data_IF_555891435438
#
_entry.id   IF_555891435438
#
_cell.length_a   1.000
_cell.length_b   1.000
_cell.length_c   1.000
_cell.angle_alpha   90.00
_cell.angle_beta   90.00
_cell.angle_gamma   90.00
#
_symmetry.space_group_name_H-M   'P 1'
#
loop_
_entity.id
_entity.type
_entity.pdbx_description
1 polymer ?
#
# COMPACT_ATOMS: atom_id res chain seq x y z
N UNK A 1 4.05 9.24 -1.97
CA UNK A 1 3.70 10.32 -1.99
C UNK A 1 2.64 10.98 -1.06
N UNK A 2 2.61 12.39 -0.64
CA UNK A 2 1.26 12.37 0.58
C UNK A 2 1.34 13.89 0.05
N UNK A 3 -0.51 13.76 0.00
CA UNK A 3 -0.73 15.09 0.20
C UNK A 3 -2.53 15.40 1.02
N UNK A 4 -2.06 16.71 0.80
CA UNK A 4 -3.52 16.91 2.00
C UNK A 4 -4.07 17.64 0.46
N UNK A 5 -5.19 17.06 0.67
CA UNK A 5 -6.62 16.94 -0.37
C UNK A 5 -7.32 18.32 -0.11
N UNK A 6 -7.75 18.61 1.47
CA UNK A 6 -8.24 20.21 1.80
C UNK A 6 -7.54 21.17 1.03
N UNK A 7 -6.32 21.15 1.25
CA UNK A 7 -5.22 22.12 0.81
C UNK A 7 -5.61 22.08 -0.72
N UNK A 8 -5.38 21.47 -1.66
CA UNK A 8 -5.22 21.15 -3.00
C UNK A 8 -6.96 21.93 -3.39
N UNK A 9 -7.98 21.59 -2.95
CA UNK A 9 -8.97 21.26 -3.12
C UNK A 9 -9.47 23.23 -2.90
N UNK A 10 -8.84 23.51 -1.58
CA UNK A 10 -8.90 25.27 -0.92
C UNK A 10 -7.97 26.44 -2.37
N UNK A 11 -7.05 25.64 -2.88
CA UNK A 11 -6.23 26.62 -3.66
C UNK A 11 -6.91 26.64 -4.98
N UNK A 12 -7.28 25.33 -5.51
CA UNK A 12 -8.35 24.98 -7.04
C UNK A 12 -9.48 26.09 -6.98
N UNK A 13 -10.04 26.34 -5.59
CA UNK A 13 -11.51 26.97 -5.20
C UNK A 13 -10.97 28.51 -5.70
N UNK A 14 -9.60 28.89 -5.73
CA UNK A 14 -9.55 30.54 -5.38
C UNK A 14 -10.22 31.34 -7.02
N UNK A 15 -9.50 30.63 -7.91
CA UNK A 15 -9.91 31.13 -9.14
C UNK A 15 -9.80 30.24 -10.37
N UNK A 16 -10.74 30.11 -10.73
CA UNK A 16 -10.30 28.87 -12.28
C UNK A 16 -9.30 29.17 -13.05
N UNK A 17 -8.65 30.29 -13.45
CA UNK A 17 -7.31 30.59 -13.96
C UNK A 17 -5.89 29.95 -13.15
N UNK A 18 -6.22 29.87 -12.20
CA UNK A 18 -4.79 28.81 -11.49
C UNK A 18 -5.19 27.49 -10.82
N UNK A 19 -4.60 26.51 -11.19
CA UNK A 19 -5.18 25.33 -11.16
C UNK A 19 -3.60 24.42 -10.65
N UNK A 20 -3.63 23.35 -9.29
CA UNK A 20 -2.63 22.77 -8.88
C UNK A 20 -3.00 21.38 -9.63
N UNK A 21 -2.44 20.41 -9.82
CA UNK A 21 -2.90 19.04 -9.55
C UNK A 21 -1.71 18.07 -9.21
N UNK A 22 -1.85 17.29 -8.35
CA UNK A 22 -1.44 16.55 -7.97
C UNK A 22 -1.41 14.58 -8.70
N UNK A 23 -0.26 13.69 -8.43
CA UNK A 23 -0.94 12.62 -8.10
C UNK A 23 -1.57 11.99 -6.88
N UNK A 24 -2.27 10.72 -6.60
CA UNK A 24 -3.09 10.32 -5.76
C UNK A 24 -2.16 10.07 -4.84
N UNK A 25 -3.32 9.70 -3.26
CA UNK A 25 -2.66 9.95 -1.94
C UNK A 25 -2.03 9.10 -2.16
N UNK A 26 -0.83 8.62 -1.39
CA UNK A 26 -0.10 7.59 -1.38
C UNK A 26 0.80 6.48 -2.27
N UNK A 27 0.29 7.27 -3.62
CA UNK A 27 0.96 7.14 -4.98
C UNK A 27 2.48 6.57 -4.86
N UNK A 28 3.31 5.43 -5.34
CA UNK A 28 4.44 5.41 -5.45
C UNK A 28 4.83 6.70 -6.56
N UNK A 29 6.47 6.98 -6.20
CA UNK A 29 6.92 8.05 -6.86
C UNK A 29 8.47 7.12 -7.02
N UNK A 30 9.06 7.96 -8.34
CA UNK A 30 10.36 7.63 -8.42
C UNK A 30 10.99 8.56 -8.90
N UNK A 31 12.48 8.74 -8.81
CA UNK A 31 13.09 9.67 -8.87
C UNK A 31 13.29 10.40 -10.06
N UNK A 32 12.88 11.84 -10.11
CA UNK A 32 12.98 12.40 -11.55
C UNK A 32 11.19 12.51 -11.67
N UNK A 33 10.57 12.12 -10.77
CA UNK A 33 8.93 12.21 -11.33
C UNK A 33 8.15 13.24 -11.08
N UNK A 34 7.36 14.00 -12.24
CA UNK A 34 6.44 14.86 -11.71
C UNK A 34 5.43 14.30 -10.91
N UNK A 35 5.28 15.23 -9.80
CA UNK A 35 4.45 14.50 -8.72
C UNK A 35 3.30 15.70 -8.57
N UNK A 36 3.92 17.18 -8.48
CA UNK A 36 2.35 17.92 -8.95
C UNK A 36 2.76 19.15 -10.13
N UNK A 37 1.65 19.77 -10.44
CA UNK A 37 2.24 20.96 -11.26
C UNK A 37 1.55 22.12 -11.09
N UNK A 38 1.61 23.12 -11.53
CA UNK A 38 0.83 24.10 -11.29
C UNK A 38 0.54 24.99 -12.42
N UNK A 39 -0.31 24.97 -12.92
CA UNK A 39 -1.31 26.06 -14.47
C UNK A 39 -1.71 27.51 -13.96
N UNK A 40 -1.00 28.24 -14.43
CA UNK A 40 -1.61 29.59 -14.76
C UNK A 40 -2.24 29.46 -16.21
N UNK A 41 -3.80 29.07 -16.58
CA UNK A 41 -4.40 28.82 -17.91
C UNK A 41 -3.80 30.12 -18.68
N UNK A 42 -4.77 31.34 -18.33
CA UNK A 42 -4.15 32.63 -19.41
C UNK A 42 -3.08 32.87 -19.51
N UNK A 43 -2.97 33.86 -20.35
CA UNK A 43 -1.01 34.55 -20.32
C UNK A 43 -0.76 34.84 -18.66
N UNK A 44 -1.36 35.51 -18.36
CA UNK A 44 -1.32 36.16 -16.73
C UNK A 44 -2.65 36.19 -16.07
N UNK A 45 -2.78 36.61 -14.90
CA UNK A 45 -3.32 36.49 -13.72
C UNK A 45 -3.54 37.63 -12.56
N UNK A 46 -3.92 38.01 -12.00
CA UNK A 46 -4.08 39.73 -11.34
C UNK A 46 -3.20 38.95 -10.11
N UNK A 47 -1.90 39.85 -9.38
CA UNK A 47 -1.07 39.58 -8.39
C UNK A 47 -1.64 39.03 -7.35
N UNK A 48 -2.87 40.07 -6.71
CA UNK A 48 -3.56 39.71 -5.98
C UNK A 48 -4.31 38.49 -5.19
N UNK A 49 -4.38 37.56 -6.62
CA UNK A 49 -5.17 35.85 -6.69
C UNK A 49 -3.85 35.01 -6.43
N UNK A 50 -2.51 35.40 -6.61
CA UNK A 50 -1.37 34.60 -6.25
C UNK A 50 -0.82 34.77 -4.79
N UNK A 51 -1.32 35.96 -4.04
CA UNK A 51 -1.27 36.66 -2.69
C UNK A 51 -2.28 35.24 -1.69
N UNK A 52 -3.05 35.49 -2.53
CA UNK A 52 -4.47 34.48 -2.18
C UNK A 52 -3.78 33.46 -1.71
N UNK A 53 -3.07 32.43 -2.92
CA UNK A 53 -3.06 31.33 -3.46
C UNK A 53 -1.62 30.85 -1.92
N UNK A 54 -0.74 31.90 -1.96
CA UNK A 54 0.45 31.87 -1.48
C UNK A 54 0.02 31.96 -0.47
N UNK A 55 -1.00 32.36 0.78
CA UNK A 55 -1.25 32.49 1.70
C UNK A 55 -2.25 31.09 2.42
N UNK A 56 -2.49 30.31 1.48
CA UNK A 56 -2.99 29.51 1.49
C UNK A 56 -1.91 28.11 1.72
N UNK A 57 -0.77 28.35 1.11
CA UNK A 57 0.40 27.38 0.99
C UNK A 57 0.94 27.83 2.31
N UNK A 58 0.71 28.41 3.39
CA UNK A 58 1.73 28.45 4.36
C UNK A 58 0.90 28.37 5.67
N UNK A 59 -0.36 27.33 5.41
CA UNK A 59 -0.90 26.86 6.71
C UNK A 59 -0.35 25.81 7.41
N UNK A 60 0.22 25.04 6.06
CA UNK A 60 0.58 23.69 6.37
C UNK A 60 1.36 23.25 5.53
N UNK A 61 2.02 22.08 5.69
CA UNK A 61 2.65 20.67 4.24
C UNK A 61 1.57 20.36 3.59
N UNK A 62 1.53 20.79 2.52
CA UNK A 62 0.65 20.97 1.16
C UNK A 62 0.38 18.90 0.91
N UNK A 63 1.94 18.98 0.36
CA UNK A 63 2.31 17.20 0.04
C UNK A 63 3.98 16.91 0.33
N UNK A 64 4.18 15.69 0.23
CA UNK A 64 5.50 15.16 0.86
C UNK A 64 6.09 14.12 -0.06
N UNK A 65 7.10 13.46 -0.37
CA UNK A 65 7.71 12.59 -0.45
C UNK A 65 7.76 11.46 0.80
N UNK A 66 7.54 10.54 1.24
CA UNK A 66 8.18 9.48 2.76
C UNK A 66 8.62 8.62 1.29
N UNK A 67 9.54 7.71 1.66
CA UNK A 67 10.18 7.16 1.73
C UNK A 67 9.44 5.96 2.48
N UNK A 68 9.30 4.33 1.44
CA UNK A 68 9.01 3.30 2.35
C UNK A 68 9.61 2.22 3.68
N UNK A 69 8.80 2.25 4.59
CA UNK A 69 9.34 1.33 5.53
C UNK A 69 9.70 0.02 5.05
N UNK A 70 10.79 -0.62 5.26
CA UNK A 70 10.84 -1.96 4.90
C UNK A 70 10.07 -2.56 6.20
N UNK A 71 9.63 -3.90 6.12
CA UNK A 71 8.73 -4.64 6.88
C UNK A 71 9.43 -6.55 6.61
N UNK A 72 9.42 -7.08 7.81
CA UNK A 72 9.71 -8.52 7.76
C UNK A 72 8.45 -9.09 7.78
N UNK A 73 8.52 -10.20 6.39
CA UNK A 73 7.10 -10.65 5.92
C UNK A 73 7.24 -12.08 6.21
N UNK A 74 6.43 -12.63 6.87
CA UNK A 74 6.52 -14.17 6.96
C UNK A 74 4.82 -14.81 6.24
N UNK A 75 5.13 -15.97 5.22
CA UNK A 75 4.07 -16.14 4.16
C UNK A 75 3.65 -17.69 4.79
N UNK A 76 2.46 -17.98 4.87
CA UNK A 76 1.38 -19.02 5.17
C UNK A 76 1.08 -19.44 3.49
N UNK A 77 1.64 -20.67 2.95
CA UNK A 77 0.63 -21.40 1.96
C UNK A 77 -0.34 -22.62 2.09
N UNK A 78 -1.50 -22.43 2.57
CA UNK A 78 -2.00 -23.83 2.35
C UNK A 78 -2.31 -24.52 1.46
N UNK A 79 -2.42 -26.05 1.44
CA UNK A 79 -1.91 -27.17 0.42
C UNK A 79 -3.58 -27.79 0.34
N UNK A 80 -3.63 -28.54 -0.63
CA UNK A 80 -5.19 -29.47 -0.56
C UNK A 80 -4.26 -30.53 -1.79
N UNK A 81 -5.24 -31.53 -1.75
CA UNK A 81 -4.67 -32.98 -2.86
C UNK A 81 -4.04 -32.67 -4.41
N UNK A 82 -4.71 -31.10 -5.18
CA UNK A 82 -4.37 -30.60 -6.25
C UNK A 82 -3.89 -29.72 -6.62
N UNK A 83 -2.86 -29.26 -5.35
CA UNK A 83 -1.90 -28.32 -5.35
C UNK A 83 -0.78 -28.63 -5.42
N UNK A 84 0.07 -28.19 -7.16
CA UNK A 84 1.37 -28.35 -7.43
C UNK A 84 2.37 -27.71 -6.55
N UNK A 85 2.81 -28.13 -6.62
CA UNK A 85 4.75 -27.58 -5.30
C UNK A 85 4.89 -26.31 -6.36
N UNK A 86 4.97 -26.47 -8.03
CA UNK A 86 5.15 -25.15 -8.57
C UNK A 86 4.24 -24.32 -8.81
N UNK A 87 3.07 -24.27 -8.33
CA UNK A 87 2.44 -22.89 -7.87
C UNK A 87 2.68 -22.06 -6.36
N UNK A 88 2.77 -22.77 -5.46
CA UNK A 88 3.34 -22.24 -4.58
C UNK A 88 4.94 -21.40 -4.60
N UNK A 89 5.77 -22.45 -5.73
CA UNK A 89 7.07 -21.74 -5.48
C UNK A 89 6.95 -20.23 -6.06
N UNK A 90 6.47 -20.38 -7.09
CA UNK A 90 5.82 -19.06 -8.01
C UNK A 90 5.53 -17.96 -7.47
N UNK A 91 4.24 -18.29 -6.44
CA UNK A 91 3.36 -17.31 -5.38
C UNK A 91 4.62 -16.44 -4.54
N UNK A 92 5.09 -17.51 -4.01
CA UNK A 92 6.60 -17.15 -2.95
C UNK A 92 7.54 -16.27 -3.90
N UNK A 93 7.85 -16.63 -5.05
CA UNK A 93 8.86 -15.53 -6.05
C UNK A 93 8.26 -14.35 -6.64
N UNK A 94 6.52 -14.13 -6.92
CA UNK A 94 5.86 -13.00 -7.50
C UNK A 94 5.39 -12.09 -6.43
N UNK A 95 5.22 -12.74 -4.97
CA UNK A 95 5.20 -12.39 -3.93
C UNK A 95 6.51 -10.95 -3.12
N UNK A 96 7.52 -11.90 -2.91
CA UNK A 96 9.15 -11.44 -3.22
C UNK A 96 9.15 -10.29 -4.27
N UNK A 97 8.93 -10.47 -5.48
CA UNK A 97 9.16 -9.35 -6.43
C UNK A 97 8.47 -8.51 -6.11
N UNK A 98 7.36 -7.91 -5.54
CA UNK A 98 6.06 -7.20 -5.04
C UNK A 98 6.95 -6.43 -4.17
N UNK A 99 7.03 -6.90 -2.91
CA UNK A 99 7.68 -6.64 -1.63
C UNK A 99 9.02 -5.74 -1.70
N UNK A 100 9.68 -6.16 -3.13
CA UNK A 100 10.92 -5.19 -2.93
C UNK A 100 10.68 -4.33 -3.23
N UNK A 101 9.47 -3.74 -3.80
CA UNK A 101 9.70 -2.73 -4.23
C UNK A 101 9.30 -1.33 -3.48
N UNK A 102 8.82 -1.83 -2.20
CA UNK A 102 8.76 -1.14 -0.69
C UNK A 102 10.40 -1.09 -0.24
N UNK A 103 11.05 -2.35 -0.55
CA UNK A 103 12.28 -2.51 0.59
C UNK A 103 11.98 -3.90 1.20
N UNK A 104 10.52 -3.87 1.13
CA UNK A 104 10.41 -5.57 2.25
C UNK A 104 10.51 -6.65 1.42
N UNK A 105 10.99 -7.94 2.61
CA UNK A 105 11.54 -8.73 2.14
C UNK A 105 10.24 -9.83 2.89
N UNK A 106 10.93 -11.14 2.67
CA UNK A 106 10.40 -12.53 3.54
C UNK A 106 11.44 -13.02 4.15
N UNK A 107 10.81 -13.27 5.36
CA UNK A 107 11.71 -14.39 6.25
C UNK A 107 11.78 -15.35 6.62
N UNK A 108 10.49 -16.08 6.11
CA UNK A 108 10.39 -17.33 6.78
C UNK A 108 9.11 -17.75 5.30
N UNK A 109 8.90 -18.82 5.01
CA UNK A 109 7.27 -19.58 4.15
C UNK A 109 6.88 -20.36 5.12
N UNK A 110 5.74 -21.10 5.36
CA UNK A 110 5.04 -22.26 5.93
C UNK A 110 4.56 -22.65 4.76
N UNK A 111 4.08 -24.20 4.58
CA UNK A 111 3.52 -24.82 3.79
C UNK A 111 2.45 -25.80 4.89
N UNK A 112 0.98 -25.40 4.75
CA UNK A 112 0.33 -25.91 5.75
C UNK A 112 -0.96 -27.03 5.44
N UNK A 113 -1.49 -27.90 5.61
CA UNK A 113 -2.55 -28.53 5.59
C UNK A 113 -3.59 -27.02 5.65
N UNK A 114 -4.75 -27.33 4.16
CA UNK A 114 -6.00 -25.97 4.73
C UNK A 114 -6.89 -26.57 5.65
N UNK A 115 -6.37 -26.62 7.22
CA UNK A 115 -7.31 -26.73 8.15
C UNK A 115 -6.62 -25.87 9.28
N UNK A 116 -7.64 -25.56 10.26
CA UNK A 116 -7.83 -24.56 11.03
C UNK A 116 -6.44 -24.29 12.04
N UNK A 117 -6.16 -25.49 12.56
CA UNK A 117 -5.34 -25.66 13.84
C UNK A 117 -3.71 -25.22 13.21
N UNK A 118 -3.39 -26.53 11.66
CA UNK A 118 -2.11 -26.12 11.24
C UNK A 118 -1.79 -24.63 10.76
N UNK A 119 -3.28 -23.95 10.24
CA UNK A 119 -2.61 -22.63 9.87
C UNK A 119 -2.71 -21.43 10.69
N UNK A 120 -3.48 -21.93 12.15
CA UNK A 120 -3.21 -21.11 13.17
C UNK A 120 -2.03 -21.36 13.99
N UNK A 121 -1.38 -22.64 14.16
CA UNK A 121 0.01 -22.41 14.54
C UNK A 121 0.86 -21.33 13.81
N UNK A 122 1.01 -22.21 12.36
CA UNK A 122 1.94 -21.31 11.75
C UNK A 122 1.48 -19.69 11.53
N UNK A 123 0.47 -19.39 11.92
CA UNK A 123 0.14 -17.97 11.81
C UNK A 123 1.00 -17.25 13.37
N UNK A 124 0.35 -17.97 14.42
CA UNK A 124 1.12 -17.50 15.64
C UNK A 124 2.47 -17.39 15.73
N UNK A 125 3.33 -18.24 15.25
CA UNK A 125 4.92 -18.36 14.90
C UNK A 125 5.67 -17.61 14.20
N UNK A 126 4.96 -16.98 12.81
CA UNK A 126 4.94 -16.00 12.24
C UNK A 126 4.87 -14.46 12.52
N UNK A 127 3.95 -14.43 13.09
CA UNK A 127 3.50 -13.39 13.85
C UNK A 127 4.29 -12.89 14.47
N UNK A 128 5.05 -13.72 16.10
CA UNK A 128 6.19 -13.22 16.51
C UNK A 128 7.62 -12.91 16.28
N UNK A 129 7.95 -13.46 14.99
CA UNK A 129 9.04 -12.88 14.17
C UNK A 129 8.99 -12.07 13.09
N UNK A 130 7.70 -11.50 12.31
CA UNK A 130 7.36 -10.69 11.48
C UNK A 130 6.59 -9.50 12.04
N UNK A 131 6.78 -8.52 11.20
CA UNK A 131 5.84 -7.86 10.98
C UNK A 131 4.17 -7.78 10.42
N UNK A 132 4.22 -8.61 9.47
CA UNK A 132 3.24 -8.67 8.97
C UNK A 132 3.46 -10.40 8.88
N UNK A 133 2.02 -11.20 8.40
CA UNK A 133 1.72 -12.45 7.76
C UNK A 133 0.78 -12.70 6.51
N UNK A 134 1.06 -12.74 6.01
CA UNK A 134 0.34 -13.09 4.76
C UNK A 134 0.38 -14.85 4.31
N UNK A 135 -1.54 -14.99 4.28
CA UNK A 135 -1.75 -16.46 4.12
C UNK A 135 -2.67 -16.29 2.92
N UNK A 136 -2.16 -17.22 2.04
CA UNK A 136 -2.69 -18.26 1.02
C UNK A 136 -3.81 -19.03 1.13
N UNK A 137 -4.88 -18.82 1.15
CA UNK A 137 -5.93 -20.07 0.64
C UNK A 137 -5.56 -20.92 -0.11
N UNK A 138 -5.77 -22.35 -0.05
CA UNK A 138 -5.68 -23.15 -1.14
C UNK A 138 -7.16 -23.70 -2.02
N UNK A 139 -8.15 -23.24 -1.24
CA UNK A 139 -9.40 -22.41 -1.88
C UNK A 139 -9.93 -21.12 -1.67
N UNK A 140 -11.26 -20.81 -2.20
CA UNK A 140 -11.99 -19.63 -2.26
C UNK A 140 -12.49 -19.15 -0.75
N UNK A 141 -12.18 -18.42 -0.08
CA UNK A 141 -12.77 -18.01 0.88
C UNK A 141 -14.54 -18.14 0.95
N UNK A 142 -15.14 -19.03 1.50
CA UNK A 142 -17.21 -19.16 1.42
C UNK A 142 -17.33 -18.42 2.53
N UNK A 143 -16.89 -18.32 4.03
CA UNK A 143 -17.33 -17.44 4.81
C UNK A 143 -16.55 -17.30 6.45
N UNK A 144 -16.86 -16.69 6.85
CA UNK A 144 -16.61 -16.15 7.96
C UNK A 144 -15.46 -17.69 8.84
N UNK A 145 -16.42 -18.77 9.04
CA UNK A 145 -16.15 -19.97 9.89
C UNK A 145 -15.38 -20.76 8.53
N UNK A 146 -14.91 -20.57 7.64
CA UNK A 146 -13.08 -21.26 6.86
C UNK A 146 -12.38 -21.07 7.45
N UNK A 147 -11.31 -21.87 6.68
CA UNK A 147 -10.33 -22.32 7.56
C UNK A 147 -9.33 -20.89 7.49
N UNK A 148 -9.37 -20.46 7.02
CA UNK A 148 -8.10 -18.87 6.92
C UNK A 148 -8.81 -17.74 8.01
N UNK A 149 -10.27 -17.76 8.04
CA UNK A 149 -10.66 -16.62 9.07
C UNK A 149 -10.91 -16.78 10.54
N UNK A 150 -10.87 -18.51 10.75
CA UNK A 150 -10.75 -19.31 11.87
C UNK A 150 -9.81 -19.30 12.45
N UNK A 151 -8.62 -19.44 11.22
CA UNK A 151 -6.99 -20.25 12.17
C UNK A 151 -6.45 -18.79 12.48
N UNK A 152 -7.01 -17.26 11.94
CA UNK A 152 -6.63 -15.91 12.26
C UNK A 152 -7.39 -15.98 13.71
N UNK A 153 -8.56 -15.83 14.28
CA UNK A 153 -9.32 -16.00 15.57
C UNK A 153 -8.42 -16.98 15.95
N UNK A 154 -8.15 -18.04 16.03
CA UNK A 154 -7.46 -19.06 17.21
C UNK A 154 -5.78 -18.49 17.21
N UNK A 155 -5.15 -17.49 16.39
CA UNK A 155 -3.86 -17.65 16.56
C UNK A 155 -3.28 -16.44 17.51
#
# INVERSE_FOLDING_TARGET
FTVDRAMIDAINAVDPTITIATLAQHAPVEKGQMVATVKIIPFAVAGSLVDRVARICTDGEIFGINAYRPIRIGVIQTMLPGVKPNVLDKTLRITEARLARSGSHLTAERRTPHEVAPVAEAATSLARDNDMVVIFGASAMSDFADVVPAAIEHA
#
